data_IF_334573658260
#
_entry.id   IF_334573658260
#
_cell.length_a   1.000
_cell.length_b   1.000
_cell.length_c   1.000
_cell.angle_alpha   90.00
_cell.angle_beta   90.00
_cell.angle_gamma   90.00
#
_symmetry.space_group_name_H-M   'P 1'
#
loop_
_entity.id
_entity.type
_entity.pdbx_description
1 polymer ?
#
# COMPACT_ATOMS: atom_id res chain seq x y z
N UNK A 1 -1.91 -16.30 -12.04
CA UNK A 1 -2.01 -16.95 -10.54
C UNK A 1 -1.84 -18.44 -10.38
N UNK A 2 -1.15 -19.31 -9.19
CA UNK A 2 -1.61 -20.63 -9.21
C UNK A 2 -3.05 -21.43 -9.03
N UNK A 3 -4.04 -19.62 -8.65
CA UNK A 3 -5.43 -20.01 -8.39
C UNK A 3 -6.02 -20.13 -10.24
N UNK A 4 -5.29 -20.34 -11.25
CA UNK A 4 -5.51 -19.61 -12.62
C UNK A 4 -6.05 -18.10 -12.78
N UNK A 5 -5.98 -17.46 -12.15
CA UNK A 5 -6.30 -15.50 -12.32
C UNK A 5 -5.21 -15.12 -13.42
N UNK A 6 -5.69 -14.46 -14.18
CA UNK A 6 -5.36 -14.07 -15.52
C UNK A 6 -5.45 -12.37 -14.59
N UNK A 7 -4.72 -11.38 -14.70
CA UNK A 7 -3.98 -10.15 -14.53
C UNK A 7 -3.56 -9.24 -15.95
N UNK A 8 -4.01 -8.25 -16.73
CA UNK A 8 -3.60 -7.38 -17.71
C UNK A 8 -3.60 -6.00 -17.14
N UNK A 9 -1.70 -5.23 -16.93
CA UNK A 9 -1.76 -4.05 -16.20
C UNK A 9 -1.08 -3.31 -17.33
N UNK A 10 -1.92 -2.12 -17.91
CA UNK A 10 -1.81 -1.17 -18.80
C UNK A 10 -0.97 -0.09 -17.85
N UNK A 11 -0.05 1.05 -18.18
CA UNK A 11 0.22 2.06 -17.47
C UNK A 11 0.93 2.07 -16.51
N UNK A 12 1.56 1.03 -16.23
CA UNK A 12 2.68 0.69 -15.07
C UNK A 12 1.74 0.11 -13.26
N UNK A 13 2.64 0.52 -12.69
CA UNK A 13 1.95 -0.05 -11.16
C UNK A 13 2.51 -1.19 -10.47
N UNK A 14 1.76 -1.12 -9.10
CA UNK A 14 1.93 -2.43 -8.16
C UNK A 14 0.98 -3.81 -8.48
N UNK A 15 1.42 -5.02 -9.17
CA UNK A 15 0.72 -6.04 -8.51
C UNK A 15 1.31 -6.80 -7.19
N UNK A 16 0.26 -7.27 -6.34
CA UNK A 16 0.71 -8.06 -5.40
C UNK A 16 0.10 -9.43 -5.58
N UNK A 17 0.96 -10.87 -5.04
CA UNK A 17 0.74 -12.55 -5.08
C UNK A 17 0.92 -12.41 -3.81
N UNK A 18 -0.06 -13.60 -3.55
CA UNK A 18 0.12 -14.50 -2.54
C UNK A 18 1.49 -14.77 -2.36
N UNK A 19 2.30 -15.21 -1.30
CA UNK A 19 3.28 -16.52 -1.19
C UNK A 19 3.43 -17.84 -2.20
N UNK A 20 1.71 -18.50 -2.04
CA UNK A 20 1.31 -19.51 -2.83
C UNK A 20 1.10 -19.15 -4.08
N UNK A 21 2.06 -17.92 -4.53
CA UNK A 21 0.70 -17.28 -6.12
C UNK A 21 -0.22 -16.98 -6.80
N UNK A 22 -1.36 -17.41 -5.26
CA UNK A 22 -2.52 -17.42 -5.65
C UNK A 22 -2.89 -15.45 -5.42
N UNK A 23 -4.10 -15.52 -5.55
CA UNK A 23 -4.59 -13.86 -5.18
C UNK A 23 -3.92 -12.55 -6.03
N UNK A 24 -3.77 -12.90 -6.53
CA UNK A 24 -3.11 -12.14 -8.33
C UNK A 24 -4.29 -10.44 -8.25
N UNK A 25 -3.67 -9.40 -7.71
CA UNK A 25 -4.31 -8.60 -8.40
C UNK A 25 -3.31 -7.25 -8.37
N UNK A 26 -4.76 -5.85 -8.33
CA UNK A 26 -3.84 -5.12 -8.94
C UNK A 26 -3.85 -4.39 -7.80
N UNK A 27 -2.74 -3.72 -6.98
CA UNK A 27 -2.32 -2.83 -5.99
C UNK A 27 -2.98 -1.60 -6.34
N UNK A 28 -1.72 -0.99 -7.21
CA UNK A 28 -1.51 0.37 -7.66
C UNK A 28 -1.72 0.72 -9.18
N UNK A 29 -1.94 1.54 -10.07
CA UNK A 29 -1.52 1.79 -11.31
C UNK A 29 -1.00 2.97 -11.70
N UNK A 30 -0.83 3.50 -12.41
CA UNK A 30 0.00 4.47 -13.15
C UNK A 30 0.88 4.71 -13.14
N UNK A 31 2.02 4.28 -12.73
CA UNK A 31 3.79 4.24 -12.53
C UNK A 31 4.50 4.41 -13.94
N UNK A 32 5.20 4.98 -14.25
CA UNK A 32 6.14 4.34 -15.45
C UNK A 32 6.79 3.45 -15.17
N UNK A 33 7.92 3.24 -14.85
CA UNK A 33 9.06 2.43 -14.64
C UNK A 33 9.86 2.06 -13.42
N UNK A 34 9.03 1.76 -12.13
CA UNK A 34 9.34 1.55 -11.34
C UNK A 34 10.36 0.22 -11.00
N UNK A 35 11.58 -0.09 -10.21
CA UNK A 35 11.87 -0.74 -10.17
C UNK A 35 11.92 -1.98 -8.81
N UNK A 36 11.82 -1.46 -8.03
CA UNK A 36 11.26 -2.18 -6.67
C UNK A 36 10.25 -0.90 -5.93
N UNK A 37 9.59 -2.15 -5.08
CA UNK A 37 8.68 -1.01 -3.92
C UNK A 37 9.25 -1.88 -2.79
N UNK A 38 9.99 -0.70 -1.88
CA UNK A 38 10.33 -0.56 -0.70
C UNK A 38 8.88 -0.70 0.25
N UNK A 39 8.89 -1.70 1.26
CA UNK A 39 7.69 -1.66 2.48
C UNK A 39 7.85 -1.24 3.91
N UNK A 40 7.72 -0.60 4.23
CA UNK A 40 8.12 -0.42 6.10
C UNK A 40 7.03 -1.82 6.68
N UNK A 41 7.61 -1.39 8.00
CA UNK A 41 7.03 -2.80 8.81
C UNK A 41 5.72 -1.91 9.16
N UNK A 42 4.84 -0.98 8.36
CA UNK A 42 3.60 -0.51 9.00
C UNK A 42 2.77 -0.84 7.42
N UNK A 43 3.43 -1.87 6.22
CA UNK A 43 3.06 -2.16 5.06
C UNK A 43 2.46 -0.47 4.57
N UNK A 44 3.29 0.39 4.17
CA UNK A 44 3.06 1.51 3.47
C UNK A 44 4.58 1.17 2.60
N UNK A 45 3.97 1.36 0.86
CA UNK A 45 5.07 1.07 -0.25
C UNK A 45 5.57 2.00 -0.87
N UNK A 46 6.81 2.16 -0.83
CA UNK A 46 7.47 3.47 -1.78
C UNK A 46 8.40 2.80 -2.86
N UNK A 47 8.47 3.85 -3.79
CA UNK A 47 9.41 3.68 -5.08
C UNK A 47 9.29 5.41 -5.47
N UNK A 48 10.97 5.18 -6.25
CA UNK A 48 11.42 5.83 -6.74
C UNK A 48 11.15 5.82 -8.40
N UNK A 49 10.23 6.66 -8.82
CA UNK A 49 9.52 5.99 -10.41
C UNK A 49 11.07 6.60 -11.38
N UNK A 50 11.05 5.86 -12.23
CA UNK A 50 12.36 6.36 -13.55
C UNK A 50 11.34 6.64 -14.77
N UNK A 51 11.98 8.17 -15.11
CA UNK A 51 11.97 8.38 -16.51
C UNK A 51 12.98 9.42 -17.51
N UNK A 52 13.23 8.94 -18.31
CA UNK A 52 14.81 9.23 -19.17
C UNK A 52 13.88 9.73 -20.31
N UNK A 53 12.45 9.76 -20.74
CA UNK A 53 12.44 9.56 -22.34
C UNK A 53 11.50 10.60 -22.44
N UNK A 54 11.65 12.04 -21.44
CA UNK A 54 11.07 12.83 -21.89
C UNK A 54 9.43 13.28 -21.76
N UNK A 55 8.71 14.54 -22.09
CA UNK A 55 7.41 14.28 -21.92
C UNK A 55 6.88 14.34 -20.46
N UNK A 56 7.63 15.04 -19.72
CA UNK A 56 6.94 15.47 -18.75
C UNK A 56 6.83 15.23 -17.84
N UNK A 57 6.99 13.52 -17.56
CA UNK A 57 6.72 12.55 -16.52
C UNK A 57 8.36 12.96 -15.69
N UNK A 58 8.69 13.69 -14.31
CA UNK A 58 9.94 13.36 -13.87
C UNK A 58 10.19 12.18 -13.06
N UNK A 59 11.07 11.93 -12.07
CA UNK A 59 11.46 11.61 -11.32
C UNK A 59 10.35 11.61 -10.07
N UNK A 60 9.64 10.68 -9.84
CA UNK A 60 8.72 10.75 -8.60
C UNK A 60 8.89 9.53 -7.70
N UNK A 61 9.03 10.61 -6.13
CA UNK A 61 8.71 8.94 -4.86
C UNK A 61 7.40 9.09 -4.81
N UNK A 62 6.90 8.00 -4.78
CA UNK A 62 5.40 7.66 -5.27
C UNK A 62 5.09 6.62 -3.34
N UNK A 63 3.94 7.10 -2.97
CA UNK A 63 3.41 6.34 -1.57
C UNK A 63 2.52 5.15 -1.89
N UNK A 64 2.11 4.40 -1.73
CA UNK A 64 1.34 3.32 -2.48
C UNK A 64 0.74 2.71 -0.96
N UNK A 65 -0.66 3.01 -0.78
CA UNK A 65 -1.43 2.95 0.36
C UNK A 65 -2.61 1.86 -0.35
N UNK A 66 -2.86 1.76 -1.33
CA UNK A 66 -3.64 0.58 -2.22
C UNK A 66 -4.70 1.39 -3.17
N UNK A 67 -5.37 0.89 -4.31
CA UNK A 67 -6.21 1.56 -5.23
C UNK A 67 -5.96 2.75 -5.93
N UNK A 68 -5.16 3.06 -5.77
CA UNK A 68 -4.55 4.48 -6.46
C UNK A 68 -3.82 4.22 -7.54
N UNK A 69 -4.63 5.50 -8.93
CA UNK A 69 -3.78 5.70 -9.76
C UNK A 69 -2.72 6.93 -9.63
N UNK A 70 -1.39 6.85 -10.11
CA UNK A 70 -0.46 7.71 -10.73
C UNK A 70 -0.41 8.61 -11.21
N UNK A 71 -1.05 8.40 -12.46
CA UNK A 71 -1.68 8.66 -13.63
C UNK A 71 -0.50 8.85 -15.18
N UNK A 72 0.50 7.67 -14.85
CA UNK A 72 0.93 7.52 -15.99
C UNK A 72 -0.10 6.53 -16.66
N UNK A 73 0.09 6.46 -18.43
CA UNK A 73 0.73 7.31 -19.08
C UNK A 73 -0.18 8.60 -19.61
N UNK A 74 -1.33 8.39 -19.55
CA UNK A 74 -2.35 9.40 -19.77
C UNK A 74 -3.36 10.32 -19.20
N UNK A 75 -2.88 10.80 -17.72
CA UNK A 75 -3.40 11.75 -16.97
C UNK A 75 -2.69 12.60 -16.54
N UNK A 76 -1.80 12.07 -16.28
CA UNK A 76 -0.30 13.43 -15.63
C UNK A 76 -0.06 14.75 -16.30
N UNK A 77 -0.24 14.99 -17.33
CA UNK A 77 -0.05 16.28 -18.12
C UNK A 77 -1.33 17.34 -18.32
N UNK A 78 -2.51 16.54 -18.19
CA UNK A 78 -3.72 17.64 -18.57
C UNK A 78 -4.71 17.19 -17.67
N UNK A 79 -4.71 15.91 -16.86
CA UNK A 79 -5.29 15.62 -15.96
C UNK A 79 -5.22 15.13 -14.58
N UNK A 80 -4.18 16.39 -14.02
CA UNK A 80 -3.27 16.28 -12.59
C UNK A 80 -4.29 16.05 -11.93
N UNK A 81 -5.46 17.10 -11.56
CA UNK A 81 -6.46 16.52 -10.49
C UNK A 81 -6.92 15.25 -10.49
N UNK A 82 -6.58 14.25 -11.09
CA UNK A 82 -7.32 12.94 -11.32
C UNK A 82 -6.39 11.93 -10.68
N UNK A 83 -5.60 12.50 -10.25
CA UNK A 83 -4.57 11.60 -9.77
C UNK A 83 -4.08 11.73 -8.43
N UNK A 84 -3.59 10.94 -7.84
CA UNK A 84 -2.74 10.58 -6.69
C UNK A 84 -1.53 11.43 -6.76
N UNK A 85 -1.23 12.76 -6.27
CA UNK A 85 0.28 13.10 -6.44
C UNK A 85 1.46 12.20 -5.56
N UNK A 86 2.25 12.86 -6.43
CA UNK A 86 3.48 11.72 -6.06
C UNK A 86 3.75 12.66 -4.40
N UNK A 87 4.83 12.16 -3.81
CA UNK A 87 5.40 12.31 -2.66
C UNK A 87 6.37 13.21 -3.27
N UNK A 88 6.92 13.45 -3.79
CA UNK A 88 8.07 14.65 -4.51
C UNK A 88 8.06 14.42 -6.13
N UNK A 89 8.14 15.49 -6.67
CA UNK A 89 8.67 15.75 -8.32
C UNK A 89 10.41 16.17 -8.28
N UNK A 90 11.66 15.07 -8.15
CA UNK A 90 13.00 15.45 -8.35
C UNK A 90 13.39 16.27 -9.92
N UNK A 91 12.56 15.96 -10.78
CA UNK A 91 12.99 16.45 -11.98
C UNK A 91 14.07 15.64 -13.12
N UNK A 92 14.90 15.61 -13.71
CA UNK A 92 15.51 14.56 -14.27
C UNK A 92 16.00 13.89 -13.17
N UNK A 93 16.33 12.70 -13.95
CA UNK A 93 17.30 11.31 -13.26
C UNK A 93 17.06 10.26 -13.93
N UNK A 94 17.32 9.11 -13.25
CA UNK A 94 16.82 7.82 -13.39
C UNK A 94 16.57 7.10 -12.26
N UNK A 95 15.74 6.54 -11.45
CA UNK A 95 15.34 5.96 -10.11
C UNK A 95 15.81 4.13 -10.42
N UNK A 96 15.88 3.98 -9.53
CA UNK A 96 15.82 2.39 -9.73
C UNK A 96 15.72 1.74 -8.40
N UNK A 97 16.85 0.92 -7.40
CA UNK A 97 16.87 0.35 -5.98
C UNK A 97 15.56 0.84 -5.08
N UNK A 98 15.10 0.79 -4.23
CA UNK A 98 14.62 0.74 -2.99
C UNK A 98 14.47 0.46 -1.94
N UNK A 99 14.58 0.68 -0.69
CA UNK A 99 14.89 -0.09 0.60
C UNK A 99 14.27 0.81 1.71
N UNK A 100 13.03 0.10 2.06
CA UNK A 100 12.67 0.42 3.86
C UNK A 100 13.43 0.17 4.84
N UNK A 101 14.20 1.04 5.06
CA UNK A 101 15.47 0.32 6.24
C UNK A 101 14.77 0.10 7.73
N UNK A 102 14.62 -0.58 8.46
CA UNK A 102 14.63 -0.70 9.85
C UNK A 102 15.33 -1.55 10.90
N UNK A 103 16.46 -1.23 10.91
CA UNK A 103 17.52 -2.09 11.91
C UNK A 103 18.19 -1.43 12.54
N UNK A 104 18.55 -1.84 13.65
CA UNK A 104 19.21 -1.45 14.96
C UNK A 104 20.66 -0.43 14.83
N UNK A 105 21.36 -1.29 13.78
CA UNK A 105 23.00 -0.95 14.01
C UNK A 105 23.43 0.41 13.36
N UNK A 106 22.35 1.34 12.81
CA UNK A 106 22.63 2.44 12.20
C UNK A 106 22.44 3.96 13.72
N UNK A 107 22.98 4.86 12.99
CA UNK A 107 22.55 6.27 14.42
C UNK A 107 21.01 6.18 14.13
N UNK A 108 20.70 7.35 14.80
CA UNK A 108 19.01 7.81 15.20
C UNK A 108 18.95 8.18 13.85
N UNK A 109 17.47 8.58 12.85
CA UNK A 109 17.52 8.85 11.78
C UNK A 109 17.94 7.84 10.63
N UNK A 110 18.99 7.10 10.80
CA UNK A 110 19.32 6.17 9.46
C UNK A 110 19.05 4.76 9.62
N UNK A 111 18.84 4.26 11.33
CA UNK A 111 18.45 2.61 10.92
C UNK A 111 17.02 2.58 10.90
N UNK A 112 16.22 3.62 10.58
CA UNK A 112 14.72 3.96 9.94
C UNK A 112 14.18 4.99 9.08
N UNK A 113 14.50 4.53 8.12
CA UNK A 113 13.81 5.60 6.73
C UNK A 113 13.98 4.85 5.71
N UNK A 114 13.24 5.38 4.87
CA UNK A 114 13.44 5.10 3.41
C UNK A 114 14.62 5.72 2.18
N UNK A 115 15.27 4.49 1.53
CA UNK A 115 16.48 5.10 0.53
C UNK A 115 15.88 4.32 -0.90
N UNK A 116 16.78 5.38 -1.65
CA UNK A 116 15.96 5.00 -2.71
C UNK A 116 17.22 5.35 -3.58
N UNK A 117 17.95 4.62 -4.54
CA UNK A 117 18.74 4.97 -5.49
C UNK A 117 18.64 5.52 -6.92
N UNK A 118 19.29 6.43 -7.46
CA UNK A 118 18.96 7.14 -8.46
C UNK A 118 20.59 6.87 -9.47
N UNK A 119 20.34 5.82 -10.51
CA UNK A 119 21.78 5.46 -11.22
C UNK A 119 22.06 7.18 -12.30
N UNK A 120 21.08 7.86 -12.58
CA UNK A 120 21.66 9.12 -13.30
C UNK A 120 21.73 10.11 -12.85
N UNK A 121 21.66 10.28 -11.13
CA UNK A 121 22.32 11.16 -10.41
C UNK A 121 23.88 10.45 -9.47
N UNK A 122 23.73 9.27 -9.87
CA UNK A 122 24.71 8.32 -8.73
C UNK A 122 25.11 8.04 -7.53
N UNK A 123 23.91 8.70 -6.85
CA UNK A 123 23.42 8.69 -5.38
C UNK A 123 22.71 8.15 -4.97
N UNK A 124 22.71 7.08 -3.60
CA UNK A 124 21.60 6.66 -2.72
C UNK A 124 21.30 8.29 -1.73
N UNK A 125 19.70 8.44 -2.16
CA UNK A 125 18.98 9.43 -1.21
C UNK A 125 18.95 9.04 0.03
N UNK A 126 18.37 9.11 0.94
CA UNK A 126 17.44 8.64 2.41
C UNK A 126 16.71 9.59 2.67
N UNK A 127 15.01 9.40 2.83
CA UNK A 127 14.22 10.27 2.85
C UNK A 127 13.63 9.93 4.33
N UNK A 128 13.68 10.74 5.16
CA UNK A 128 12.91 10.59 6.59
C UNK A 128 11.76 10.70 6.46
N UNK A 129 10.95 10.02 6.54
CA UNK A 129 9.15 10.15 6.35
C UNK A 129 8.16 10.77 7.71
N UNK A 130 7.99 11.70 7.42
CA UNK A 130 7.41 12.16 8.06
C UNK A 130 5.65 12.48 7.95
N UNK A 131 5.13 11.73 8.72
CA UNK A 131 3.90 11.32 8.23
C UNK A 131 2.37 12.48 8.63
N UNK A 132 2.05 12.83 7.53
CA UNK A 132 0.95 13.73 6.90
C UNK A 132 -0.22 13.53 6.49
N UNK A 133 -1.40 13.35 7.49
CA UNK A 133 -2.55 12.74 6.69
C UNK A 133 -2.55 11.31 6.76
N UNK A 134 -2.95 10.98 5.79
CA UNK A 134 -2.94 9.13 4.77
C UNK A 134 -1.41 9.51 4.41
N UNK A 135 -1.39 9.99 4.19
CA UNK A 135 0.84 10.23 3.58
C UNK A 135 1.75 10.84 4.25
N UNK A 136 2.85 11.17 3.70
CA UNK A 136 4.11 11.56 4.29
C UNK A 136 4.56 12.84 3.41
N UNK A 137 5.21 14.09 4.32
CA UNK A 137 6.12 15.10 3.61
C UNK A 137 7.28 14.54 3.16
N UNK A 138 7.62 14.88 1.53
CA UNK A 138 8.96 15.21 1.01
C UNK A 138 10.06 15.42 1.51
N UNK A 139 10.55 14.85 1.67
CA UNK A 139 12.21 15.14 1.85
C UNK A 139 13.42 14.01 1.98
N UNK A 140 14.35 14.73 1.13
CA UNK A 140 15.62 13.88 0.58
C UNK A 140 17.01 14.59 1.33
N UNK A 141 17.41 13.30 1.59
CA UNK A 141 19.28 13.81 1.92
C UNK A 141 20.00 12.99 1.31
N UNK A 142 21.11 13.02 0.42
CA UNK A 142 22.31 12.49 -0.08
C UNK A 142 23.17 12.11 0.87
N UNK A 143 23.06 10.25 0.69
CA UNK A 143 22.91 9.30 1.40
C UNK A 143 24.88 8.77 1.44
N UNK A 144 24.65 8.22 0.15
CA UNK A 144 26.17 7.39 -0.65
C UNK A 144 26.45 8.02 -1.89
N UNK A 145 27.46 8.65 -2.33
CA UNK A 145 27.51 8.90 -3.53
C UNK A 145 28.29 7.38 -4.15
N UNK A 146 27.71 6.77 -5.29
CA UNK A 146 28.17 6.10 -5.74
C UNK A 146 27.60 5.75 -7.47
N UNK A 147 29.08 5.95 -8.52
CA UNK A 147 28.77 5.98 -9.78
C UNK A 147 27.65 4.69 -10.44
N UNK A 148 26.16 5.25 -10.99
CA UNK A 148 25.45 4.28 -11.82
C UNK A 148 24.85 3.50 -10.70
N UNK A 149 24.64 3.97 -9.65
CA UNK A 149 23.85 3.08 -8.55
C UNK A 149 22.78 2.46 -9.49
N UNK A 150 22.31 1.21 -9.06
CA UNK A 150 21.20 0.14 -9.27
C UNK A 150 20.38 -0.38 -8.17
N UNK A 151 21.12 -0.70 -7.48
CA UNK A 151 19.96 -0.95 -6.03
C UNK A 151 20.75 -1.07 -4.51
N UNK A 152 19.99 -1.26 -3.82
CA UNK A 152 20.37 -1.32 -2.48
C UNK A 152 19.49 -2.82 -1.54
N UNK A 153 20.24 -3.09 -0.61
CA UNK A 153 19.20 -3.94 0.14
C UNK A 153 20.00 -3.91 2.11
N UNK A 154 19.70 -4.31 2.55
CA UNK A 154 20.22 -4.94 3.98
C UNK A 154 20.13 -5.83 4.71
N UNK A 155 21.42 -6.42 5.38
CA UNK A 155 21.46 -7.82 5.92
C UNK A 155 20.14 -7.45 7.36
N UNK A 156 20.27 -9.13 8.05
CA UNK A 156 19.40 -9.05 9.53
C UNK A 156 20.76 -8.48 10.45
N UNK A 157 21.77 -8.09 10.29
CA UNK A 157 23.34 -7.48 10.90
C UNK A 157 23.16 -6.03 10.35
N UNK A 158 22.69 -5.41 9.88
CA UNK A 158 22.71 -3.88 9.32
C UNK A 158 23.68 -3.34 8.52
N UNK A 159 24.65 -4.48 7.72
CA UNK A 159 24.98 -4.00 6.50
C UNK A 159 24.28 -3.28 5.17
N UNK A 160 24.35 -2.49 4.78
CA UNK A 160 23.89 -1.86 3.20
C UNK A 160 24.37 -2.92 2.54
N UNK A 161 24.16 -3.69 1.56
CA UNK A 161 24.71 -3.87 0.33
C UNK A 161 24.42 -2.89 -1.04
N UNK A 162 25.47 -2.22 -1.80
CA UNK A 162 24.42 -1.38 -2.58
C UNK A 162 24.82 -1.80 -3.68
N UNK A 163 24.63 -1.62 -5.27
CA UNK A 163 25.17 -2.08 -6.23
C UNK A 163 25.21 -1.06 -7.06
N UNK A 164 26.32 -1.24 -8.00
CA UNK A 164 26.55 -0.11 -8.81
C UNK A 164 27.09 -0.97 -10.37
N UNK A 165 26.41 -0.13 -11.55
CA UNK A 165 26.74 -0.48 -12.93
C UNK A 165 27.78 0.39 -13.48
N UNK A 166 29.16 0.88 -12.63
CA UNK A 166 29.85 1.46 -13.49
C UNK A 166 30.01 0.58 -14.27
N UNK A 167 30.74 1.24 -15.77
CA UNK A 167 31.28 0.88 -16.70
C UNK A 167 30.08 -0.08 -17.59
N UNK A 168 28.90 -0.09 -17.52
CA UNK A 168 28.23 -0.88 -18.43
C UNK A 168 27.53 0.21 -19.27
N UNK A 169 26.95 -0.42 -20.36
CA UNK A 169 26.58 0.35 -21.56
C UNK A 169 24.81 -0.63 -21.75
N UNK A 170 24.06 0.54 -22.89
CA UNK A 170 22.76 -0.15 -23.03
C UNK A 170 22.67 -1.36 -24.06
N UNK A 171 24.38 -1.85 -24.51
CA UNK A 171 24.63 -2.95 -24.72
C UNK A 171 26.03 -3.79 -23.96
N UNK A 172 26.11 -5.22 -24.05
CA UNK A 172 27.03 -5.72 -23.86
C UNK A 172 28.44 -5.04 -23.45
N UNK A 173 29.40 -5.39 -22.30
CA UNK A 173 30.01 -4.49 -22.03
C UNK A 173 31.32 -5.18 -21.42
N UNK A 174 31.18 -6.74 -21.82
CA UNK A 174 31.97 -7.55 -21.35
C UNK A 174 31.55 -7.87 -19.69
N UNK A 175 32.44 -8.88 -18.61
CA UNK A 175 31.83 -9.37 -17.80
C UNK A 175 32.06 -9.20 -16.43
N UNK A 176 33.68 -8.12 -16.58
CA UNK A 176 34.01 -7.46 -15.48
C UNK A 176 33.23 -5.87 -15.77
N UNK A 177 32.01 -5.99 -14.82
CA UNK A 177 31.15 -4.58 -14.95
C UNK A 177 30.51 -4.62 -13.78
N UNK A 178 30.32 -3.58 -13.37
CA UNK A 178 29.97 -3.08 -11.58
C UNK A 178 30.60 -3.39 -10.82
N UNK A 179 29.89 -3.06 -9.45
CA UNK A 179 30.52 -3.47 -8.25
C UNK A 179 29.61 -3.70 -7.35
N UNK A 180 29.87 -4.04 -5.82
CA UNK A 180 29.01 -3.97 -4.87
C UNK A 180 29.64 -3.69 -3.18
N UNK A 181 28.92 -2.68 -3.29
CA UNK A 181 29.62 -2.14 -1.98
C UNK A 181 28.38 -2.17 -0.67
N UNK A 182 29.32 -3.00 0.14
CA UNK A 182 28.64 -2.88 1.77
C UNK A 182 28.94 -1.66 2.45
N UNK A 183 28.01 -1.08 3.00
CA UNK A 183 28.12 0.01 4.24
C UNK A 183 27.73 -0.30 5.47
N UNK A 184 28.48 -0.15 6.39
CA UNK A 184 28.49 -0.88 7.71
C UNK A 184 28.67 0.33 9.15
N UNK A 185 27.91 0.04 9.68
CA UNK A 185 27.89 0.84 10.90
C UNK A 185 29.06 0.92 12.01
N UNK A 186 29.84 1.64 11.70
CA UNK A 186 31.49 2.13 12.36
C UNK A 186 31.02 1.70 14.00
N UNK A 187 31.41 0.60 14.50
CA UNK A 187 31.69 0.01 15.42
C UNK A 187 30.34 -1.03 16.52
N UNK A 188 29.60 -1.10 15.27
CA UNK A 188 28.24 -1.63 15.83
C UNK A 188 29.00 -3.12 15.88
N UNK A 189 28.48 -4.12 16.80
CA UNK A 189 28.63 -5.40 17.11
C UNK A 189 26.94 -6.35 16.82
N UNK A 190 26.96 -6.94 15.37
CA UNK A 190 25.25 -7.61 15.65
C UNK A 190 25.48 -8.76 16.39
N UNK A 191 24.30 -8.75 16.68
CA UNK A 191 23.95 -9.96 17.73
C UNK A 191 24.33 -10.90 16.85
N UNK A 192 24.39 -12.03 16.84
CA UNK A 192 24.31 -13.64 16.29
C UNK A 192 23.34 -14.05 15.12
N UNK A 193 23.09 -14.81 14.10
CA UNK A 193 21.49 -14.88 13.68
C UNK A 193 21.01 -16.12 14.25
N UNK A 194 19.94 -15.96 14.82
CA UNK A 194 18.95 -16.98 15.19
C UNK A 194 18.60 -18.16 14.39
N UNK A 195 18.65 -19.77 14.47
CA UNK A 195 18.62 -20.37 13.92
C UNK A 195 16.91 -20.68 14.04
N UNK A 196 16.39 -19.53 13.10
CA UNK A 196 14.52 -19.56 12.97
C UNK A 196 14.62 -21.28 12.59
N UNK A 197 14.99 -21.47 12.22
CA UNK A 197 14.44 -23.25 11.46
C UNK A 197 13.97 -24.04 12.74
N UNK A 198 15.46 -24.20 13.85
CA UNK A 198 15.54 -25.12 15.61
C UNK A 198 14.49 -23.89 16.35
N UNK A 199 14.56 -23.22 16.25
CA UNK A 199 13.64 -21.71 17.16
C UNK A 199 12.09 -22.40 17.68
N UNK A 200 11.97 -22.44 18.85
CA UNK A 200 10.33 -22.72 19.27
C UNK A 200 9.24 -21.85 18.52
N UNK A 201 8.33 -21.93 18.98
CA UNK A 201 7.84 -20.98 18.75
C UNK A 201 7.58 -19.76 19.88
N UNK A 202 7.71 -19.62 20.98
CA UNK A 202 7.41 -18.68 22.11
C UNK A 202 8.54 -18.09 21.60
N UNK A 203 9.98 -18.54 20.87
CA UNK A 203 11.11 -17.78 21.05
C UNK A 203 11.08 -16.72 19.43
N UNK A 204 10.22 -17.42 18.85
CA UNK A 204 9.71 -17.04 17.32
C UNK A 204 9.08 -15.55 17.93
N UNK A 205 8.33 -15.56 18.44
CA UNK A 205 7.44 -14.46 19.34
C UNK A 205 7.80 -13.56 20.03
N UNK A 206 9.36 -14.08 20.55
CA UNK A 206 10.06 -13.13 21.16
C UNK A 206 10.77 -12.33 19.81
N UNK A 207 11.52 -13.22 19.06
CA UNK A 207 11.69 -12.32 17.85
C UNK A 207 10.77 -11.71 16.90
N UNK A 208 9.83 -11.56 17.09
CA UNK A 208 8.46 -10.37 16.78
C UNK A 208 8.68 -8.68 16.97
N UNK A 209 9.61 -8.98 18.34
CA UNK A 209 9.80 -7.74 19.27
C UNK A 209 11.03 -7.08 18.93
N UNK A 210 11.84 -7.73 17.57
CA UNK A 210 13.27 -7.52 17.33
C UNK A 210 13.15 -5.96 16.95
N UNK A 211 14.31 -5.16 17.15
CA UNK A 211 14.43 -3.80 16.85
C UNK A 211 14.62 -4.64 15.12
N UNK A 212 15.35 -5.48 14.29
CA UNK A 212 15.50 -6.00 13.05
C UNK A 212 13.94 -6.44 12.11
N UNK A 213 13.84 -5.75 11.55
CA UNK A 213 12.95 -5.60 10.54
C UNK A 213 13.06 -6.90 9.53
N UNK A 214 14.08 -7.48 8.98
CA UNK A 214 14.57 -8.90 8.48
C UNK A 214 14.67 -9.61 9.79
N UNK A 215 14.50 -10.01 10.96
CA UNK A 215 14.69 -10.97 12.25
C UNK A 215 13.07 -11.12 12.49
N UNK A 216 12.86 -9.38 12.75
CA UNK A 216 10.88 -9.72 12.71
C UNK A 216 10.50 -10.57 11.16
N UNK A 217 10.64 -10.56 9.81
CA UNK A 217 10.18 -10.96 9.25
C UNK A 217 10.56 -12.50 9.08
N UNK A 218 11.51 -12.94 9.16
CA UNK A 218 11.61 -14.49 9.13
C UNK A 218 10.93 -15.05 10.20
N UNK A 219 11.02 -14.58 11.72
CA UNK A 219 10.62 -15.01 12.55
C UNK A 219 8.88 -15.43 12.32
N UNK A 220 8.24 -14.32 11.76
CA UNK A 220 6.65 -14.48 11.49
C UNK A 220 6.35 -15.53 10.02
N UNK A 221 7.22 -14.89 9.03
CA UNK A 221 7.40 -15.97 8.62
C UNK A 221 7.19 -17.97 8.49
N UNK A 222 8.34 -18.03 9.51
CA UNK A 222 8.75 -19.08 10.15
C UNK A 222 7.53 -19.61 10.95
N UNK A 223 6.54 -19.07 11.58
CA UNK A 223 5.39 -19.07 12.66
C UNK A 223 4.14 -19.45 11.09
N UNK A 224 3.92 -18.38 10.40
CA UNK A 224 3.29 -18.54 9.24
C UNK A 224 3.01 -20.20 8.58
N UNK A 225 4.78 -20.45 8.33
CA UNK A 225 5.10 -21.57 7.72
C UNK A 225 4.67 -22.98 8.35
N UNK A 226 4.96 -23.02 10.03
CA UNK A 226 4.48 -24.08 10.57
C UNK A 226 3.08 -24.42 10.54
N UNK A 227 2.37 -22.82 10.72
CA UNK A 227 0.87 -23.58 10.95
C UNK A 227 1.19 -23.15 12.37
N UNK A 228 -0.27 -22.44 12.92
CA UNK A 228 -0.29 -22.02 14.22
C UNK A 228 -1.41 -22.67 15.02
N UNK A 229 -1.31 -23.31 15.88
CA UNK A 229 -1.65 -24.13 17.14
C UNK A 229 -2.56 -22.93 17.84
N UNK A 230 -3.29 -23.68 18.61
CA UNK A 230 -4.19 -22.18 19.52
C UNK A 230 -3.06 -21.72 20.87
N UNK A 231 -2.18 -22.28 20.97
CA UNK A 231 -1.79 -21.56 22.67
C UNK A 231 -0.80 -20.61 21.68
N UNK A 232 -0.27 -21.33 20.83
CA UNK A 232 0.75 -19.72 19.89
C UNK A 232 -0.11 -18.82 19.32
N UNK A 233 -1.66 -19.58 19.13
CA UNK A 233 -2.33 -17.94 18.17
C UNK A 233 -2.29 -17.52 19.23
N UNK A 234 -3.06 -17.66 20.57
CA UNK A 234 -3.46 -16.91 21.85
C UNK A 234 -2.20 -15.69 22.20
N UNK A 235 -0.59 -16.49 22.31
CA UNK A 235 0.35 -15.12 22.31
C UNK A 235 0.69 -14.74 21.40
N UNK A 236 0.23 -14.68 20.20
CA UNK A 236 0.45 -13.82 19.21
C UNK A 236 -0.38 -12.91 18.79
N UNK A 237 -2.02 -13.30 19.64
CA UNK A 237 -3.10 -12.26 19.67
C UNK A 237 -2.64 -11.26 21.22
N UNK A 238 -1.98 -12.17 22.15
CA UNK A 238 -1.79 -10.94 23.34
C UNK A 238 -0.59 -10.26 23.01
N UNK A 239 0.20 -10.28 21.70
CA UNK A 239 1.36 -9.19 21.47
C UNK A 239 0.76 -8.52 20.59
N UNK A 240 -0.48 -8.96 19.43
CA UNK A 240 -0.73 -7.43 18.82
C UNK A 240 -1.49 -6.79 19.52
N UNK A 241 -2.41 -7.12 21.40
CA UNK A 241 -3.31 -6.40 21.82
C UNK A 241 -2.44 -5.53 22.42
N UNK A 242 -0.75 -5.72 22.91
CA UNK A 242 -0.33 -5.58 23.98
C UNK A 242 0.37 -3.78 23.60
N UNK A 243 -0.11 -2.71 23.83
CA UNK A 243 0.08 -1.60 23.69
C UNK A 243 1.34 -1.00 24.00
N UNK A 244 1.86 -2.15 25.11
CA UNK A 244 3.35 -1.46 25.49
C UNK A 244 4.81 -1.76 24.38
N UNK A 245 4.24 -2.93 23.89
CA UNK A 245 5.17 -3.66 22.50
C UNK A 245 5.20 -2.31 21.13
N UNK A 246 6.19 -2.30 20.77
CA UNK A 246 6.39 -1.05 19.66
C UNK A 246 5.75 -1.63 18.17
N UNK A 247 4.89 -0.66 17.72
CA UNK A 247 3.70 -0.73 16.81
C UNK A 247 4.19 -2.22 15.64
N UNK A 248 5.56 -1.92 15.01
CA UNK A 248 5.71 -3.07 14.07
C UNK A 248 5.52 -4.30 14.32
N UNK A 249 5.75 -5.02 16.08
CA UNK A 249 5.50 -5.82 16.46
C UNK A 249 4.17 -6.25 16.62
N UNK A 250 3.49 -5.26 16.88
CA UNK A 250 2.13 -5.62 16.87
C UNK A 250 1.43 -6.21 16.03
N UNK A 251 1.68 -5.07 14.78
CA UNK A 251 1.22 -4.86 13.17
C UNK A 251 1.83 -6.76 12.45
N UNK A 252 2.99 -7.24 13.03
CA UNK A 252 4.10 -8.51 12.47
C UNK A 252 2.69 -9.33 12.82
N UNK A 253 2.47 -9.00 14.38
CA UNK A 253 1.37 -10.31 15.24
C UNK A 253 0.01 -10.29 14.09
N UNK A 254 -0.60 -9.30 14.42
CA UNK A 254 -1.95 -8.82 13.44
C UNK A 254 -1.59 -9.85 12.29
N UNK A 255 -0.61 -9.34 11.13
CA UNK A 255 -0.74 -10.37 10.13
C UNK A 255 -0.60 -11.80 10.33
N UNK A 256 0.74 -12.15 11.33
CA UNK A 256 0.82 -13.11 11.15
C UNK A 256 -0.34 -14.32 11.50
N UNK A 257 -1.48 -13.53 12.50
CA UNK A 257 -2.58 -14.67 12.46
C UNK A 257 -3.68 -14.54 11.55
N UNK A 258 -3.41 -13.54 10.60
CA UNK A 258 -4.14 -13.62 9.31
C UNK A 258 -4.00 -14.09 8.41
N UNK A 259 -2.78 -14.11 8.04
CA UNK A 259 -2.25 -15.15 7.49
C UNK A 259 -1.97 -16.90 7.29
N UNK A 260 -1.49 -17.11 8.93
CA UNK A 260 -1.95 -18.27 9.41
C UNK A 260 -3.34 -19.12 9.38
N UNK A 261 -3.85 -17.96 10.08
CA UNK A 261 -5.99 -18.59 10.42
C UNK A 261 -6.67 -18.39 9.72
N UNK A 262 -6.21 -17.56 8.52
CA UNK A 262 -7.25 -16.79 7.58
C UNK A 262 -8.74 -16.19 8.12
N UNK A 263 -9.91 -16.98 7.95
CA UNK A 263 -11.07 -16.65 8.36
C UNK A 263 -11.33 -16.90 9.81
N UNK A 264 -10.57 -17.32 10.36
CA UNK A 264 -10.46 -18.03 12.05
C UNK A 264 -9.76 -17.04 12.97
N UNK A 265 -9.08 -15.70 12.53
CA UNK A 265 -8.47 -14.99 12.93
C UNK A 265 -9.66 -13.92 13.17
N UNK A 266 -10.58 -13.99 12.43
CA UNK A 266 -11.31 -12.62 12.26
C UNK A 266 -12.13 -12.19 13.25
N UNK A 267 -12.17 -13.18 14.93
CA UNK A 267 -13.03 -12.55 15.91
C UNK A 267 -11.69 -11.95 16.43
N UNK A 268 -10.86 -12.33 16.96
CA UNK A 268 -9.28 -11.49 16.78
C UNK A 268 -9.21 -10.46 16.60
N UNK A 269 -9.44 -10.54 15.09
CA UNK A 269 -8.97 -9.27 14.58
C UNK A 269 -10.25 -7.62 14.68
N UNK A 270 -11.60 -8.76 15.00
CA UNK A 270 -12.18 -7.94 14.98
C UNK A 270 -12.51 -6.97 17.02
N UNK A 271 -11.94 -7.87 17.63
CA UNK A 271 -11.43 -7.55 19.05
C UNK A 271 -10.47 -5.86 18.79
N UNK A 272 -9.37 -6.18 17.77
CA UNK A 272 -7.94 -5.54 17.60
C UNK A 272 -8.48 -3.88 16.98
N UNK A 273 -9.37 -4.59 16.41
CA UNK A 273 -10.03 -3.49 15.72
C UNK A 273 -11.04 -2.52 16.24
N UNK A 274 -11.06 -2.30 17.69
CA UNK A 274 -11.92 -2.07 18.95
C UNK A 274 -11.10 -1.06 19.33
N UNK A 275 -9.55 -1.56 19.54
CA UNK A 275 -8.46 -0.75 20.20
C UNK A 275 -8.06 0.45 18.79
N UNK A 276 -7.90 1.85 19.19
CA UNK A 276 -7.59 2.88 18.49
C UNK A 276 -6.31 2.92 17.81
N UNK A 277 -5.44 2.07 18.86
CA UNK A 277 -3.80 2.06 18.43
C UNK A 277 -3.25 1.54 17.29
N UNK A 278 -4.04 0.04 17.05
CA UNK A 278 -3.81 -0.92 16.13
C UNK A 278 -5.36 -0.99 14.88
N UNK A 279 -6.12 -0.38 15.16
CA UNK A 279 -7.35 -0.60 15.03
C UNK A 279 -7.67 -0.14 13.38
N UNK A 280 -6.54 0.38 12.42
CA UNK A 280 -5.74 0.46 11.22
C UNK A 280 -5.95 -0.60 10.60
N UNK A 281 -4.90 -1.47 11.10
CA UNK A 281 -3.99 -2.90 11.13
C UNK A 281 -5.36 -4.06 10.99
N UNK A 282 -5.68 -3.76 11.87
CA UNK A 282 -6.82 -5.03 12.19
C UNK A 282 -8.15 -4.97 11.22
N UNK A 283 -8.59 -3.59 10.43
CA UNK A 283 -9.62 -3.42 9.39
C UNK A 283 -8.69 -3.80 8.40
N UNK A 284 -7.34 -3.46 7.72
CA UNK A 284 -6.73 -3.90 6.65
C UNK A 284 -6.96 -5.71 6.58
N UNK A 285 -6.24 -6.05 8.04
CA UNK A 285 -6.64 -7.61 7.82
C UNK A 285 -7.61 -8.14 7.75
N UNK A 286 -8.92 -7.68 8.36
CA UNK A 286 -9.94 -8.05 8.44
C UNK A 286 -10.64 -8.39 6.64
N UNK A 287 -10.12 -7.18 5.96
CA UNK A 287 -10.30 -7.29 4.35
C UNK A 287 -9.25 -7.52 3.15
N UNK A 288 -8.06 -7.65 4.06
CA UNK A 288 -7.32 -8.12 3.08
C UNK A 288 -7.14 -9.23 1.91
N UNK A 289 -7.82 -10.35 2.36
CA UNK A 289 -8.31 -11.29 1.77
C UNK A 289 -9.45 -11.47 0.84
N UNK A 290 -10.11 -10.63 0.00
CA UNK A 290 -11.23 -10.88 -0.66
C UNK A 290 -11.79 -12.27 -0.75
N UNK A 291 -11.14 -13.08 -0.87
CA UNK A 291 -11.71 -14.36 -0.44
C UNK A 291 -12.50 -14.99 1.08
N UNK A 292 -11.88 -14.06 1.86
CA UNK A 292 -12.34 -14.53 3.36
C UNK A 292 -12.74 -13.06 3.82
N UNK A 293 -13.76 -12.01 2.96
CA UNK A 293 -14.88 -11.30 3.51
C UNK A 293 -16.33 -11.75 4.49
N UNK A 294 -16.28 -13.44 4.18
CA UNK A 294 -17.50 -13.68 5.33
C UNK A 294 -17.19 -13.57 6.60
N UNK A 295 -18.38 -12.85 6.94
CA UNK A 295 -18.90 -12.11 8.50
C UNK A 295 -17.94 -11.00 9.00
N UNK A 296 -17.35 -10.54 7.94
CA UNK A 296 -16.91 -8.83 7.99
C UNK A 296 -17.89 -7.72 8.20
N UNK A 297 -18.03 -7.30 9.25
CA UNK A 297 -19.46 -6.50 9.40
C UNK A 297 -19.10 -5.27 8.46
N UNK A 298 -19.51 -4.97 7.43
CA UNK A 298 -19.67 -3.59 7.07
C UNK A 298 -20.08 -2.21 7.42
N UNK A 299 -20.71 -2.55 8.61
CA UNK A 299 -20.87 -1.37 9.40
C UNK A 299 -19.27 -0.61 10.38
N UNK A 300 -18.59 -1.76 10.89
CA UNK A 300 -17.49 -1.98 11.30
C UNK A 300 -16.85 -1.38 10.53
N UNK A 301 -16.33 -1.74 9.45
CA UNK A 301 -15.66 -0.64 8.25
C UNK A 301 -16.25 0.77 8.22
N UNK A 302 -17.14 0.80 7.79
CA UNK A 302 -18.00 1.77 6.95
C UNK A 302 -17.89 3.37 8.61
N UNK A 303 -17.45 2.52 9.80
CA UNK A 303 -17.09 3.47 11.30
C UNK A 303 -16.00 3.92 10.93
N UNK A 304 -14.86 3.44 10.61
CA UNK A 304 -13.64 3.62 10.16
C UNK A 304 -13.71 5.24 9.52
N UNK A 305 -14.59 5.03 8.35
CA UNK A 305 -14.47 6.11 7.39
C UNK A 305 -14.15 7.47 8.42
N UNK A 306 -14.86 7.60 9.86
CA UNK A 306 -15.16 8.73 10.42
C UNK A 306 -14.09 9.09 11.79
N UNK A 307 -13.02 8.56 11.59
CA UNK A 307 -11.83 7.62 12.61
C UNK A 307 -11.01 9.12 12.64
N UNK A 308 -10.92 9.25 13.26
CA UNK A 308 -9.75 10.53 13.49
C UNK A 308 -8.38 10.88 13.01
N UNK A 309 -7.81 9.17 12.97
CA UNK A 309 -6.94 8.94 12.58
C UNK A 309 -6.88 8.84 10.87
N UNK A 310 -6.30 9.26 9.50
CA UNK A 310 -6.13 9.37 8.43
C UNK A 310 -6.05 7.83 8.07
N UNK A 311 -4.90 7.35 8.58
CA UNK A 311 -4.63 6.09 8.46
C UNK A 311 -5.59 4.68 8.60
N UNK A 312 -6.37 4.97 9.66
CA UNK A 312 -7.93 4.45 9.74
C UNK A 312 -8.68 4.39 8.37
N UNK A 313 -9.13 6.06 8.64
CA UNK A 313 -9.90 6.50 7.26
C UNK A 313 -9.74 5.45 5.85
N UNK A 314 -8.14 5.66 5.22
CA UNK A 314 -7.58 5.00 4.60
C UNK A 314 -7.87 3.24 4.19
N UNK A 315 -7.80 2.92 5.63
CA UNK A 315 -7.84 1.47 5.37
C UNK A 315 -9.43 0.78 5.70
N UNK A 316 -9.98 1.82 6.36
CA UNK A 316 -11.44 1.39 6.09
C UNK A 316 -12.18 1.14 4.39
N UNK A 317 -11.30 2.78 3.78
CA UNK A 317 -11.89 2.49 2.71
C UNK A 317 -11.59 1.91 1.42
N UNK A 318 -10.13 1.42 1.72
CA UNK A 318 -9.61 0.20 1.09
C UNK A 318 -10.34 -1.34 1.70
N UNK A 319 -10.81 -1.45 2.62
CA UNK A 319 -11.15 -2.43 3.33
C UNK A 319 -12.91 -2.91 2.88
N UNK A 320 -13.94 -1.45 2.57
CA UNK A 320 -15.46 -1.40 1.68
C UNK A 320 -14.96 -1.59 0.16
N UNK A 321 -13.95 -1.04 -0.48
CA UNK A 321 -14.00 -1.68 -1.61
C UNK A 321 -13.62 -3.07 -2.33
N UNK A 322 -13.01 -4.03 -1.28
CA UNK A 322 -12.93 -5.21 -1.68
C UNK A 322 -13.96 -5.98 -1.95
N UNK A 323 -15.50 -5.84 -1.13
CA UNK A 323 -16.74 -6.07 -1.40
C UNK A 323 -17.23 -5.77 -2.87
N UNK A 324 -16.17 -4.98 -3.76
CA UNK A 324 -16.37 -5.22 -5.52
C UNK A 324 -15.65 -5.90 -5.83
N UNK A 325 -14.80 -6.87 -5.33
CA UNK A 325 -13.36 -7.31 -6.09
C UNK A 325 -14.12 -8.70 -6.97
N UNK A 326 -13.79 -9.22 -7.91
CA UNK A 326 -13.61 -10.51 -8.58
C UNK A 326 -13.78 -11.52 -7.53
N UNK A 327 -12.92 -11.43 -6.54
CA UNK A 327 -12.20 -12.45 -5.22
C UNK A 327 -13.52 -12.84 -4.46
N UNK A 328 -14.74 -12.01 -4.18
CA UNK A 328 -15.24 -12.00 -3.12
C UNK A 328 -16.02 -13.51 -3.35
N UNK A 329 -15.80 -14.56 -1.71
CA UNK A 329 -16.04 -15.53 -2.22
C UNK A 329 -17.46 -16.34 -3.08
N UNK A 330 -18.45 -15.10 -3.08
CA UNK A 330 -19.56 -15.58 -4.15
C UNK A 330 -20.00 -14.00 -4.30
N UNK A 331 -19.28 -13.33 -5.50
CA UNK A 331 -19.42 -12.37 -6.53
C UNK A 331 -21.02 -12.21 -7.12
N UNK A 332 -22.07 -13.34 -7.09
CA UNK A 332 -23.01 -13.49 -7.69
C UNK A 332 -24.08 -14.00 -6.74
N UNK A 333 -23.80 -13.99 -5.23
CA UNK A 333 -24.94 -13.87 -4.31
C UNK A 333 -26.05 -12.66 -3.97
N UNK A 334 -27.27 -12.51 -3.35
CA UNK A 334 -27.41 -11.45 -3.12
C UNK A 334 -27.03 -11.12 -1.78
N UNK A 335 -26.49 -11.83 -0.57
CA UNK A 335 -25.72 -11.02 0.27
C UNK A 335 -24.56 -10.81 -0.07
N UNK A 336 -23.85 -11.33 -1.08
CA UNK A 336 -22.31 -9.96 -1.57
C UNK A 336 -22.84 -8.82 -2.24
N UNK A 337 -23.78 -9.13 -2.87
CA UNK A 337 -24.78 -7.60 -3.27
C UNK A 337 -24.95 -6.87 -2.51
N UNK A 338 -25.19 -7.11 -1.79
CA UNK A 338 -26.38 -6.34 -0.79
C UNK A 338 -25.27 -5.80 -0.38
N UNK A 339 -24.12 -6.49 0.03
CA UNK A 339 -22.45 -5.87 0.85
C UNK A 339 -21.90 -4.78 0.19
N UNK A 340 -22.01 -5.06 -1.08
CA UNK A 340 -21.42 -4.08 -2.17
C UNK A 340 -22.34 -2.95 -2.51
N UNK A 341 -23.55 -2.99 -2.04
CA UNK A 341 -24.57 -1.70 -1.95
C UNK A 341 -24.03 -0.71 -0.66
N UNK A 342 -24.05 -1.78 0.49
CA UNK A 342 -24.02 -1.25 1.88
C UNK A 342 -22.59 -0.47 1.82
N UNK A 343 -21.23 -1.03 0.98
CA UNK A 343 -20.14 -0.40 0.65
C UNK A 343 -20.09 0.62 0.02
N UNK A 344 -21.06 0.81 -1.00
CA UNK A 344 -20.83 1.72 -2.16
C UNK A 344 -21.36 2.88 -1.10
N UNK A 345 -22.85 2.73 -0.69
CA UNK A 345 -23.33 4.34 0.15
C UNK A 345 -22.58 4.43 0.86
N UNK A 346 -21.93 3.76 1.78
CA UNK A 346 -21.18 4.67 3.04
C UNK A 346 -19.97 5.08 2.46
N UNK A 347 -19.41 4.91 1.33
CA UNK A 347 -18.40 5.37 0.96
C UNK A 347 -18.75 6.99 -0.30
N UNK A 348 -19.97 7.03 -0.68
CA UNK A 348 -20.72 7.89 -1.64
C UNK A 348 -20.97 9.31 -0.48
N UNK A 349 -20.83 9.00 0.84
CA UNK A 349 -21.29 9.15 1.52
C UNK A 349 -19.77 10.24 2.38
N UNK A 350 -18.90 9.86 1.94
CA UNK A 350 -17.58 10.45 2.30
C UNK A 350 -16.97 11.21 1.29
N UNK A 351 -17.79 11.68 0.21
CA UNK A 351 -17.42 12.09 -1.05
C UNK A 351 -16.49 13.33 -0.93
N UNK A 352 -17.24 14.18 0.48
CA UNK A 352 -16.67 15.26 0.97
C UNK A 352 -15.17 15.36 1.93
N UNK A 353 -14.41 13.87 2.33
CA UNK A 353 -13.00 13.84 2.40
C UNK A 353 -11.97 14.69 2.17
N UNK A 354 -11.00 15.37 2.80
CA UNK A 354 -10.51 16.50 2.79
C UNK A 354 -9.06 16.15 2.53
N UNK A 355 -8.70 14.82 3.46
CA UNK A 355 -7.64 14.11 3.00
C UNK A 355 -6.99 14.41 1.43
N UNK A 356 -6.37 14.32 0.42
CA UNK A 356 -6.17 13.99 -1.08
C UNK A 356 -6.29 12.89 -1.55
N UNK A 357 -5.09 12.18 -0.52
CA UNK A 357 -4.86 10.74 -0.49
C UNK A 357 -6.21 9.66 -0.51
N UNK A 358 -7.03 10.27 0.45
CA UNK A 358 -8.34 9.46 0.76
C UNK A 358 -8.94 9.69 -0.35
N UNK A 359 -9.76 10.75 -0.63
CA UNK A 359 -10.59 11.43 -1.37
C UNK A 359 -10.14 11.00 -2.94
N UNK A 360 -8.85 10.57 -3.40
CA UNK A 360 -8.38 9.86 -4.49
C UNK A 360 -9.20 8.54 -4.25
N UNK A 361 -8.82 7.66 -3.43
CA UNK A 361 -8.58 6.32 -2.85
C UNK A 361 -10.41 5.91 -2.57
N UNK A 362 -11.21 6.98 -1.97
CA UNK A 362 -12.38 6.65 -2.59
C UNK A 362 -13.26 7.11 -3.69
N UNK A 363 -12.55 7.93 -4.48
CA UNK A 363 -13.16 7.79 -5.73
C UNK A 363 -12.99 6.29 -6.60
N UNK A 364 -11.94 6.05 -6.27
CA UNK A 364 -11.29 4.42 -6.68
C UNK A 364 -11.73 3.22 -6.70
N UNK A 365 -12.48 3.73 -5.19
CA UNK A 365 -13.36 2.43 -4.79
C UNK A 365 -14.61 2.55 -4.71
N UNK A 366 -15.30 3.73 -5.34
CA UNK A 366 -16.57 3.83 -5.84
C UNK A 366 -16.35 3.16 -7.21
N UNK A 367 -15.19 3.54 -7.86
CA UNK A 367 -15.30 2.37 -9.15
C UNK A 367 -15.02 1.23 -9.18
N UNK A 368 -14.09 0.56 -8.10
CA UNK A 368 -14.20 -0.77 -7.94
C UNK A 368 -15.36 -1.46 -7.60
N UNK A 369 -15.64 -0.43 -6.56
CA UNK A 369 -17.90 -1.18 -6.66
C UNK A 369 -18.71 -1.14 -7.63
N UNK A 370 -18.58 -0.10 -8.83
CA UNK A 370 -19.42 0.05 -9.78
C UNK A 370 -20.43 0.47 -8.97
N UNK A 371 -20.70 1.80 -8.00
CA UNK A 371 -21.07 2.77 -7.31
C UNK A 371 -22.18 3.42 -7.98
N UNK A 372 -22.78 2.87 -9.25
CA UNK A 372 -23.61 3.82 -10.44
C UNK A 372 -25.08 4.41 -9.44
N UNK A 373 -25.91 3.77 -8.64
CA UNK A 373 -27.02 3.63 -8.17
C UNK A 373 -26.69 5.17 -6.75
N UNK A 374 -25.58 4.83 -5.71
CA UNK A 374 -25.03 5.55 -4.61
C UNK A 374 -25.01 6.86 -5.95
N UNK A 375 -23.79 7.31 -6.70
CA UNK A 375 -23.38 7.86 -7.07
C UNK A 375 -24.27 9.39 -7.98
N UNK A 376 -25.34 9.10 -8.56
CA UNK A 376 -26.11 9.02 -9.59
C UNK A 376 -27.18 10.60 -8.88
N UNK A 377 -27.61 9.93 -8.03
CA UNK A 377 -28.18 11.15 -6.84
C UNK A 377 -27.51 12.10 -6.33
N UNK A 378 -26.49 12.12 -5.51
CA UNK A 378 -25.42 12.76 -5.55
C UNK A 378 -24.72 13.57 -6.64
N UNK A 379 -24.41 13.39 -7.93
CA UNK A 379 -24.57 14.09 -8.82
C UNK A 379 -25.88 14.91 -9.26
N UNK A 380 -26.98 14.37 -9.54
CA UNK A 380 -28.11 15.45 -9.51
C UNK A 380 -28.72 16.22 -8.50
N UNK A 381 -27.89 16.32 -7.41
CA UNK A 381 -28.29 17.49 -6.37
C UNK A 381 -27.90 18.90 -6.90
N UNK A 382 -28.98 19.39 -6.46
CA UNK A 382 -28.93 20.38 -6.99
C UNK A 382 -29.02 21.72 -5.40
N UNK A 383 -27.38 22.11 -5.74
CA UNK A 383 -26.91 23.13 -4.19
C UNK A 383 -25.50 23.67 -4.37
N UNK A 384 -25.52 24.49 -3.67
CA UNK A 384 -24.24 25.26 -4.34
C UNK A 384 -22.96 25.85 -3.27
N UNK A 385 -23.32 24.89 -1.74
CA UNK A 385 -22.07 25.29 -0.98
C UNK A 385 -20.85 24.34 -1.41
N UNK A 386 -19.80 24.27 -0.89
CA UNK A 386 -18.23 24.04 -1.72
C UNK A 386 -18.87 22.38 -1.30
N UNK A 387 -19.21 21.83 -0.29
CA UNK A 387 -19.10 20.72 0.01
C UNK A 387 -20.17 19.55 -1.29
N UNK A 388 -21.50 20.64 -1.37
CA UNK A 388 -21.91 19.71 -2.66
C UNK A 388 -21.66 20.10 -3.46
N UNK A 389 -20.78 20.84 -4.17
CA UNK A 389 -19.92 21.23 -5.44
C UNK A 389 -18.58 20.14 -5.42
N UNK A 390 -17.76 19.67 -4.25
CA UNK A 390 -16.89 18.55 -3.84
C UNK A 390 -17.66 17.52 -4.54
N UNK A 391 -18.75 17.47 -3.47
CA UNK A 391 -19.15 15.55 -3.89
C UNK A 391 -19.45 15.02 -5.19
N UNK A 392 -20.28 16.79 -5.92
CA UNK A 392 -21.19 16.47 -7.20
C UNK A 392 -19.63 15.74 -8.20
N UNK A 393 -18.37 16.95 -8.13
CA UNK A 393 -17.04 16.97 -9.15
C UNK A 393 -16.80 15.35 -8.90
N UNK A 394 -16.85 14.88 -7.71
CA UNK A 394 -16.09 13.63 -7.14
C UNK A 394 -17.10 12.68 -7.61
N UNK A 395 -18.20 12.61 -7.31
CA UNK A 395 -19.31 11.77 -7.80
C UNK A 395 -19.10 11.64 -9.34
N UNK A 396 -18.96 12.52 -10.24
CA UNK A 396 -18.87 12.54 -11.81
C UNK A 396 -17.64 11.97 -12.16
N UNK A 397 -16.65 12.43 -11.66
CA UNK A 397 -14.89 11.77 -11.59
C UNK A 397 -15.34 9.88 -11.50
N UNK A 398 -15.93 9.78 -10.47
CA UNK A 398 -16.18 7.90 -10.41
C UNK A 398 -16.89 7.64 -11.72
N UNK A 399 -18.17 8.32 -12.03
CA UNK A 399 -19.03 7.80 -12.80
C UNK A 399 -18.52 7.83 -14.51
N UNK A 400 -17.77 8.71 -14.80
CA UNK A 400 -16.93 8.74 -16.00
C UNK A 400 -16.14 6.88 -16.22
N UNK A 401 -15.79 6.29 -15.34
CA UNK A 401 -15.22 5.23 -15.21
C UNK A 401 -15.98 3.91 -15.16
N UNK A 402 -17.51 4.44 -14.58
CA UNK A 402 -18.50 3.25 -14.97
C UNK A 402 -19.02 3.27 -16.21
N UNK A 403 -18.97 2.19 -16.80
CA UNK A 403 -19.24 2.06 -18.05
C UNK A 403 -21.08 1.00 -17.93
N UNK A 404 -21.50 0.58 -16.95
CA UNK A 404 -23.03 0.27 -16.72
C UNK A 404 -24.29 1.18 -17.84
N UNK A 405 -24.63 0.04 -18.51
CA UNK A 405 -25.76 0.42 -19.62
C UNK A 405 -26.41 1.91 -18.80
N UNK A 406 -26.98 1.46 -17.67
CA UNK A 406 -28.11 2.56 -16.97
C UNK A 406 -27.33 3.51 -16.38
N UNK A 407 -25.66 4.00 -15.99
CA UNK A 407 -25.06 4.95 -15.63
C UNK A 407 -24.97 5.93 -17.09
N UNK A 408 -24.78 4.99 -17.75
CA UNK A 408 -24.76 5.72 -19.31
C UNK A 408 -25.81 6.60 -19.61
N UNK A 409 -26.85 5.47 -20.03
CA UNK A 409 -28.15 6.46 -20.11
C UNK A 409 -28.45 7.46 -19.33
N UNK A 410 -28.17 7.86 -18.19
CA UNK A 410 -28.22 8.37 -17.01
C UNK A 410 -27.84 9.92 -17.60
N UNK A 411 -26.84 9.56 -17.56
CA UNK A 411 -25.39 10.71 -17.71
C UNK A 411 -25.68 11.24 -19.24
N UNK A 412 -26.40 10.74 -20.27
CA UNK A 412 -26.71 11.20 -21.31
C UNK A 412 -27.88 11.75 -21.30
N UNK A 413 -28.71 11.18 -20.53
CA UNK A 413 -30.56 12.48 -20.17
C UNK A 413 -30.32 13.58 -19.50
N UNK A 414 -29.14 13.47 -18.06
CA UNK A 414 -28.82 14.48 -17.68
C UNK A 414 -28.32 15.64 -18.56
N UNK A 415 -26.91 15.13 -19.35
CA UNK A 415 -26.45 16.08 -20.53
C UNK A 415 -27.73 16.69 -21.48
N UNK A 416 -28.69 16.42 -21.56
CA UNK A 416 -29.69 16.47 -22.71
C UNK A 416 -30.54 18.01 -21.74
N UNK A 417 -30.72 17.54 -20.56
CA UNK A 417 -31.13 18.62 -19.71
C UNK A 417 -30.77 19.80 -19.03
N UNK A 418 -29.79 19.73 -19.78
CA UNK A 418 -28.21 20.91 -19.12
C UNK A 418 -28.46 22.37 -19.91
N UNK A 419 -28.47 23.38 -19.33
CA UNK A 419 -28.76 24.31 -19.74
C UNK A 419 -27.44 25.70 -19.85
N UNK A 420 -26.29 25.14 -18.99
CA UNK A 420 -25.32 25.81 -19.01
C UNK A 420 -24.18 25.06 -19.80
N UNK A 421 -23.81 25.95 -20.94
CA UNK A 421 -23.23 25.21 -21.97
C UNK A 421 -21.62 24.76 -21.58
#
# INVERSE_FOLDING_TARGET
GADGRKLQMRGGGVVRVRPDGTGLQTYSRGTRNILEVAVDPLLNGFTRDNTNDGGGWDIRLHHFTGLEHHGYPSLYMNFGDEIVQPLADYGGGSGCGALFMDEPGFPAGYGRALYTADWGRSWVYRHPLKPNGATFEPEQHEFAGLPRVTDLDVDAMSGILLTSWKGATFTYAGEEVGYVVRVTPKGYQPEPLPDFAAASDLELIELLKSPSHRRRMEAQRTLVRRGLNEATAQQIEKLAADASQPIASRVAAVFALKQALGSQANSALLQLASDATIRAFAIRALADRGDQLGGVDIALLANGLSDKNARTRLEAVVALARFGGPDAEHANSSVHEQARLQAAEALAASLDESDPVIAHTIVQALIALRAGEALLPIEAAVGDSEVERTRRSRALRALQSIHEPEVVDALIARLAAETNP
#
